data_IF_187632630857
#
_entry.id   IF_187632630857
#
_cell.length_a   1.000
_cell.length_b   1.000
_cell.length_c   1.000
_cell.angle_alpha   90.00
_cell.angle_beta   90.00
_cell.angle_gamma   90.00
#
_symmetry.space_group_name_H-M   'P 1'
#
loop_
_entity.id
_entity.type
_entity.pdbx_description
1 polymer ?
#
# COMPACT_ATOMS: atom_id res chain seq x y z
N UNK A 1 13.55 -17.72 13.82
CA UNK A 1 12.85 -16.46 13.82
C UNK A 1 11.81 -16.98 12.36
N UNK A 2 10.72 -17.11 12.37
CA UNK A 2 9.48 -17.36 11.83
C UNK A 2 9.64 -16.20 10.15
N UNK A 3 9.61 -16.38 9.16
CA UNK A 3 9.80 -15.75 7.85
C UNK A 3 8.34 -14.27 8.00
N UNK A 4 9.29 -13.14 7.84
CA UNK A 4 7.94 -12.30 7.67
C UNK A 4 7.60 -11.92 6.05
N UNK A 5 6.58 -11.88 5.62
CA UNK A 5 6.04 -11.97 4.46
C UNK A 5 4.99 -10.58 4.18
N UNK A 6 5.33 -9.88 3.45
CA UNK A 6 5.04 -8.51 3.25
C UNK A 6 4.95 -8.15 2.14
N UNK A 7 3.04 -7.78 1.37
CA UNK A 7 2.99 -7.51 0.13
C UNK A 7 2.24 -6.28 -0.33
N UNK A 8 2.28 -6.37 -1.37
CA UNK A 8 1.41 -4.78 -2.00
C UNK A 8 0.90 -5.74 -3.06
N UNK A 9 -0.68 -4.88 -2.66
CA UNK A 9 -1.57 -5.29 -3.84
C UNK A 9 -2.77 -3.98 -4.14
N UNK A 10 -2.41 -3.22 -5.68
CA UNK A 10 -3.52 -2.53 -6.07
C UNK A 10 -4.63 -3.35 -6.87
N UNK A 11 -6.26 -2.86 -5.66
CA UNK A 11 -7.32 -3.73 -6.21
C UNK A 11 -8.11 -3.07 -7.42
N UNK A 12 -7.26 -2.23 -8.00
CA UNK A 12 -8.19 -1.47 -9.11
C UNK A 12 -9.83 -1.40 -9.07
N UNK A 13 -10.13 -0.98 -7.72
CA UNK A 13 -11.89 -0.44 -6.89
C UNK A 13 -12.37 -2.53 -7.12
N UNK A 14 -11.41 -3.74 -6.87
CA UNK A 14 -12.21 -4.48 -7.30
C UNK A 14 -12.71 -5.05 -8.74
N UNK A 15 -12.55 -4.38 -9.38
CA UNK A 15 -12.31 -4.59 -11.29
C UNK A 15 -11.66 -5.31 -11.78
N UNK A 16 -11.78 -6.18 -12.61
CA UNK A 16 -10.86 -6.89 -13.39
C UNK A 16 -10.49 -6.41 -14.67
N UNK A 17 -9.96 -6.76 -15.29
CA UNK A 17 -9.61 -6.84 -16.48
C UNK A 17 -10.72 -7.52 -17.53
N UNK A 18 -11.61 -8.22 -17.41
CA UNK A 18 -12.97 -8.36 -17.52
C UNK A 18 -14.35 -7.01 -17.39
N UNK A 19 -13.21 -6.04 -16.25
CA UNK A 19 -14.30 -5.32 -16.44
C UNK A 19 -15.96 -5.42 -15.24
N UNK A 20 -15.35 -6.77 -14.52
CA UNK A 20 -16.10 -6.93 -13.55
C UNK A 20 -16.06 -7.06 -11.84
N UNK A 21 -16.79 -6.26 -11.22
CA UNK A 21 -16.73 -6.18 -10.14
C UNK A 21 -16.66 -8.06 -9.07
N UNK A 22 -15.39 -8.37 -8.68
CA UNK A 22 -15.82 -9.74 -8.61
C UNK A 22 -14.79 -9.65 -6.86
N UNK A 23 -15.20 -9.65 -5.49
CA UNK A 23 -14.55 -9.34 -4.32
C UNK A 23 -14.03 -11.09 -4.39
N UNK A 24 -14.36 -11.73 -4.23
CA UNK A 24 -13.74 -13.40 -3.87
C UNK A 24 -12.62 -13.52 -4.55
N UNK A 25 -12.47 -12.82 -5.53
CA UNK A 25 -11.01 -12.51 -6.52
C UNK A 25 -9.76 -11.91 -5.82
N UNK A 26 -10.33 -11.00 -5.32
CA UNK A 26 -9.31 -10.16 -3.98
C UNK A 26 -9.06 -11.69 -2.74
N UNK A 27 -9.61 -12.07 -2.37
CA UNK A 27 -9.89 -13.01 -1.44
C UNK A 27 -8.79 -14.01 -2.18
N UNK A 28 -9.24 -14.73 -2.91
CA UNK A 28 -7.96 -15.59 -3.49
C UNK A 28 -7.25 -15.22 -3.95
N UNK A 29 -6.78 -13.70 -5.13
CA UNK A 29 -5.28 -13.57 -4.35
C UNK A 29 -4.43 -13.22 -3.73
N UNK A 30 -5.25 -12.51 -2.22
CA UNK A 30 -4.71 -12.28 -0.72
C UNK A 30 -4.69 -13.91 -0.20
N UNK A 31 -5.35 -14.92 0.03
CA UNK A 31 -4.73 -16.08 -0.22
C UNK A 31 -3.71 -16.98 -0.53
N UNK A 32 -3.44 -16.37 -2.15
CA UNK A 32 -1.89 -17.14 -2.97
C UNK A 32 -1.11 -16.21 -2.39
N UNK A 33 -0.84 -14.95 -2.59
CA UNK A 33 0.07 -14.35 -1.70
C UNK A 33 1.03 -14.91 -0.20
N UNK A 34 -0.09 -15.20 0.38
CA UNK A 34 -0.13 -15.48 1.64
C UNK A 34 1.10 -14.98 2.68
N UNK A 35 0.57 -13.75 2.78
CA UNK A 35 1.46 -12.67 3.29
C UNK A 35 0.74 -12.55 4.60
N UNK A 36 1.65 -12.03 5.83
CA UNK A 36 1.50 -11.55 7.01
C UNK A 36 0.57 -9.97 7.01
N UNK A 37 1.53 -9.41 6.15
CA UNK A 37 0.40 -7.98 5.98
C UNK A 37 0.55 -7.46 4.58
N UNK A 38 -0.40 -6.76 4.22
CA UNK A 38 -0.59 -6.42 2.53
C UNK A 38 -1.39 -4.52 2.92
N UNK A 39 0.36 -4.03 2.16
CA UNK A 39 -0.34 -2.74 1.36
C UNK A 39 -1.60 -2.72 0.19
N UNK A 40 -2.45 -2.02 0.83
CA UNK A 40 -3.36 -2.45 -0.74
C UNK A 40 -3.83 -0.81 -0.72
N UNK A 41 -4.08 -0.76 -2.72
CA UNK A 41 -4.31 0.56 -3.10
C UNK A 41 -5.15 0.49 -3.92
N UNK A 42 -6.43 1.91 -4.17
CA UNK A 42 -7.44 1.64 -5.43
C UNK A 42 -8.03 0.87 -4.25
N UNK A 43 -8.49 0.87 -3.13
CA UNK A 43 -9.57 0.31 -2.38
C UNK A 43 -11.05 1.61 -2.40
N UNK A 44 -11.75 0.89 -2.68
CA UNK A 44 -12.91 1.95 -2.58
C UNK A 44 -13.97 0.87 -2.05
N UNK A 45 -14.79 1.59 -1.30
CA UNK A 45 -15.51 1.26 -0.27
C UNK A 45 -16.97 2.00 0.17
N UNK A 46 -18.02 2.04 0.40
CA UNK A 46 -18.74 0.66 -0.58
C UNK A 46 -18.48 1.20 -2.32
N UNK A 47 -18.84 -0.40 -2.69
CA UNK A 47 -18.62 -0.54 -4.39
C UNK A 47 -20.17 -1.45 -4.62
N UNK A 48 -20.96 -0.17 -5.25
CA UNK A 48 -22.19 -0.61 -5.55
C UNK A 48 -23.01 -1.13 -4.80
N UNK A 49 -22.87 -0.74 -3.48
CA UNK A 49 -23.36 -0.80 -1.71
C UNK A 49 -22.61 -1.98 -1.39
N UNK A 50 -21.63 -2.64 -1.68
CA UNK A 50 -21.27 -3.48 -1.42
C UNK A 50 -20.13 -3.17 -0.53
N UNK A 51 -19.81 -3.25 1.06
CA UNK A 51 -18.86 -3.09 1.77
C UNK A 51 -17.46 -3.75 1.76
N UNK A 52 -16.43 -3.10 1.00
CA UNK A 52 -15.07 -3.95 1.16
C UNK A 52 -14.14 -3.91 2.04
N UNK A 53 -14.68 -3.14 2.96
CA UNK A 53 -13.43 -2.96 4.37
C UNK A 53 -14.14 -4.25 5.21
N UNK A 54 -15.57 -4.03 5.15
CA UNK A 54 -16.31 -5.00 6.13
C UNK A 54 -16.02 -6.69 5.79
N UNK A 55 -16.02 -7.01 4.20
CA UNK A 55 -16.00 -8.08 3.55
C UNK A 55 -14.12 -8.66 4.25
N UNK A 56 -13.11 -7.81 4.03
CA UNK A 56 -12.05 -7.83 4.06
C UNK A 56 -11.91 -8.57 4.93
N UNK A 57 -12.33 -7.55 6.10
CA UNK A 57 -11.88 -8.11 7.78
C UNK A 57 -12.59 -9.75 8.34
N UNK A 58 -13.97 -9.65 7.51
CA UNK A 58 -14.67 -10.97 7.59
C UNK A 58 -14.13 -12.13 7.51
N UNK A 59 -14.10 -12.11 6.08
CA UNK A 59 -13.21 -13.22 5.33
C UNK A 59 -11.83 -13.80 5.78
N UNK A 60 -11.09 -12.67 5.67
CA UNK A 60 -9.25 -12.90 6.23
C UNK A 60 -9.31 -13.09 7.99
N UNK A 61 -10.15 -12.53 8.93
CA UNK A 61 -9.73 -11.93 10.07
C UNK A 61 -8.40 -10.98 10.51
N UNK A 62 -7.79 -10.61 9.69
CA UNK A 62 -7.22 -9.68 9.82
C UNK A 62 -7.55 -7.78 9.95
N UNK A 63 -6.70 -7.31 11.03
CA UNK A 63 -7.03 -6.22 11.18
C UNK A 63 -6.22 -5.53 9.94
N UNK A 64 -7.54 -4.29 9.84
CA UNK A 64 -7.66 -3.36 8.68
C UNK A 64 -7.68 -2.01 9.15
N UNK A 65 -6.44 -1.45 9.18
CA UNK A 65 -6.73 0.18 8.77
C UNK A 65 -7.08 0.61 7.47
N UNK A 66 -7.57 1.76 6.98
CA UNK A 66 -7.93 2.48 6.12
C UNK A 66 -7.57 3.97 5.99
N UNK A 67 -7.16 4.39 5.21
CA UNK A 67 -7.10 5.73 4.82
C UNK A 67 -7.94 6.41 3.13
N UNK A 68 -8.84 6.95 3.71
CA UNK A 68 -9.74 7.55 2.50
C UNK A 68 -8.55 8.95 2.01
N UNK A 69 -7.93 8.88 0.50
CA UNK A 69 -7.60 9.43 -0.30
C UNK A 69 -8.79 10.80 -0.83
N UNK A 70 -9.50 9.86 -1.26
CA UNK A 70 -10.98 11.01 -2.34
C UNK A 70 -12.17 10.21 -1.78
N UNK A 71 -13.00 11.27 -1.80
CA UNK A 71 -14.48 10.57 -1.59
C UNK A 71 -15.57 10.69 -3.09
N UNK A 72 -15.88 9.69 -3.24
CA UNK A 72 -16.26 9.93 -4.44
C UNK A 72 -18.23 9.34 -4.66
N UNK A 73 -18.36 9.04 -5.57
CA UNK A 73 -20.10 9.28 -5.45
C UNK A 73 -20.38 7.59 -5.03
N UNK A 74 -20.78 7.54 -4.14
CA UNK A 74 -21.14 6.15 -3.34
C UNK A 74 -20.25 5.74 -2.65
N UNK A 75 -18.90 6.28 -2.54
CA UNK A 75 -17.69 5.63 -1.13
C UNK A 75 -16.78 6.32 -0.99
N UNK A 76 -16.00 5.65 -0.27
CA UNK A 76 -14.79 6.38 -0.11
C UNK A 76 -13.22 5.55 -0.88
N UNK A 77 -12.32 6.06 -1.12
CA UNK A 77 -11.38 5.88 -2.06
C UNK A 77 -10.10 6.17 -1.99
N UNK A 78 -9.12 5.19 -1.34
CA UNK A 78 -7.68 5.33 -0.72
C UNK A 78 -7.07 4.26 -0.53
N UNK A 79 -6.18 4.32 0.45
CA UNK A 79 -5.34 2.81 0.64
C UNK A 79 -5.59 2.12 1.84
N UNK A 80 -5.59 1.00 1.53
CA UNK A 80 -5.42 0.33 3.11
C UNK A 80 -4.32 -0.75 3.35
N UNK A 81 -4.39 -1.04 4.54
CA UNK A 81 -3.34 -1.78 5.44
C UNK A 81 -3.80 -2.96 5.90
N UNK A 82 -3.60 -4.38 5.35
CA UNK A 82 -4.80 -5.15 6.02
C UNK A 82 -3.15 -6.33 7.11
N UNK A 83 -3.55 -6.65 8.17
CA UNK A 83 -2.09 -7.11 8.70
C UNK A 83 -2.89 -8.31 9.82
N UNK A 84 -2.26 -9.48 9.72
CA UNK A 84 -2.15 -10.86 10.71
C UNK A 84 -2.45 -10.48 12.60
N UNK A 85 -1.65 -9.50 12.98
CA UNK A 85 -1.33 -8.54 13.66
C UNK A 85 -2.12 -7.41 14.02
N UNK A 86 -2.12 -7.18 15.60
CA UNK A 86 -2.70 -6.02 15.92
C UNK A 86 -2.06 -4.90 15.60
N UNK A 87 -2.69 -3.38 14.93
CA UNK A 87 -2.56 -2.42 15.21
C UNK A 87 -2.32 -1.88 15.85
N UNK A 88 -1.17 -1.11 16.77
CA UNK A 88 -1.32 -0.75 18.24
C UNK A 88 -1.08 0.97 18.17
N UNK A 89 -0.56 1.45 16.65
CA UNK A 89 -0.67 2.99 16.75
C UNK A 89 -0.87 2.71 14.85
N UNK A 90 -1.65 4.10 14.86
CA UNK A 90 -2.35 5.00 13.24
C UNK A 90 -2.27 5.79 13.28
N UNK A 91 -1.42 6.55 11.96
CA UNK A 91 -1.55 8.02 11.93
C UNK A 91 -2.09 8.26 10.26
N UNK A 92 -2.46 8.88 9.73
CA UNK A 92 -2.58 9.30 7.94
C UNK A 92 -1.49 10.01 7.86
N UNK A 93 -0.64 10.37 6.82
CA UNK A 93 -0.10 11.15 6.73
C UNK A 93 -0.41 11.65 4.65
N UNK A 94 -0.77 12.95 4.77
CA UNK A 94 -0.76 13.44 3.37
C UNK A 94 0.65 14.06 2.30
N UNK A 95 0.32 13.38 1.54
CA UNK A 95 1.10 12.98 0.37
C UNK A 95 0.63 14.10 -1.24
N UNK A 96 -0.38 14.75 -0.72
CA UNK A 96 -0.99 15.41 -1.91
C UNK A 96 0.19 16.71 -2.40
N UNK A 97 0.05 16.91 -3.45
CA UNK A 97 1.09 17.72 -4.34
C UNK A 97 0.18 19.13 -5.16
N UNK A 98 0.08 19.99 -4.68
CA UNK A 98 -0.76 21.24 -5.27
C UNK A 98 -1.91 20.70 -5.69
N UNK A 99 -2.38 21.17 -6.85
CA UNK A 99 -4.08 20.29 -7.59
C UNK A 99 -3.67 19.09 -7.93
N UNK A 100 -3.23 18.55 -7.79
CA UNK A 100 -3.29 17.00 -8.14
C UNK A 100 -4.11 16.32 -7.03
N UNK A 101 -4.40 14.51 -8.26
CA UNK A 101 -4.80 13.76 -7.38
C UNK A 101 -4.74 13.44 -5.47
N UNK A 102 -5.58 13.76 -4.98
CA UNK A 102 -4.85 13.27 -3.29
C UNK A 102 -4.52 12.32 -3.25
N UNK A 103 -3.11 12.24 -2.65
CA UNK A 103 -2.34 11.24 -2.20
C UNK A 103 -1.99 11.04 -0.49
N UNK A 104 -1.92 9.71 -0.23
CA UNK A 104 -1.40 10.02 1.27
C UNK A 104 -1.11 8.13 1.65
N UNK A 105 -0.29 8.08 3.16
CA UNK A 105 -0.16 6.75 3.77
C UNK A 105 -0.26 6.75 4.92
N UNK A 106 -0.76 5.02 4.59
CA UNK A 106 -0.81 5.14 6.15
C UNK A 106 0.41 4.81 6.67
N UNK A 107 0.91 4.89 8.13
CA UNK A 107 1.51 4.69 9.19
C UNK A 107 1.26 4.13 10.24
N UNK A 108 1.27 2.91 10.52
CA UNK A 108 1.26 2.34 11.00
C UNK A 108 2.10 1.18 11.96
N UNK A 109 2.42 1.28 13.45
CA UNK A 109 2.90 0.18 13.96
C UNK A 109 2.23 -0.91 14.31
N UNK A 110 2.98 -2.20 14.32
CA UNK A 110 2.50 -3.41 14.12
C UNK A 110 2.75 -4.05 15.13
N UNK A 111 2.38 -4.90 16.31
CA UNK A 111 2.71 -5.06 17.53
C UNK A 111 2.85 -7.13 16.74
N UNK A 112 3.79 -7.68 16.97
CA UNK A 112 3.91 -9.11 16.88
C UNK A 112 5.17 -9.51 18.21
N UNK A 113 5.01 -10.31 18.75
CA UNK A 113 5.40 -11.01 20.12
C UNK A 113 6.56 -10.60 20.69
N UNK A 114 5.62 -9.20 21.21
CA UNK A 114 6.70 -8.30 22.05
C UNK A 114 7.43 -7.74 21.28
N UNK A 115 7.50 -7.89 20.01
CA UNK A 115 8.23 -6.25 19.16
C UNK A 115 7.51 -5.46 18.16
N UNK A 116 7.94 -4.66 17.57
CA UNK A 116 7.23 -3.86 17.05
C UNK A 116 7.61 -3.50 15.40
N UNK A 117 7.04 -3.57 14.40
CA UNK A 117 7.46 -3.24 13.16
C UNK A 117 6.27 -1.96 12.79
N UNK A 118 7.38 -0.82 12.13
CA UNK A 118 6.67 0.12 11.63
C UNK A 118 6.23 -0.10 9.98
N UNK A 119 4.91 0.22 9.41
CA UNK A 119 4.70 0.19 8.33
C UNK A 119 4.57 1.33 7.53
N UNK A 120 4.44 2.14 6.59
CA UNK A 120 4.13 2.75 5.97
C UNK A 120 3.53 2.30 4.48
N UNK A 121 2.17 2.05 4.43
CA UNK A 121 1.27 1.49 3.28
C UNK A 121 1.63 3.20 2.32
N UNK A 122 1.62 3.15 1.19
CA UNK A 122 1.35 4.08 0.18
C UNK A 122 1.21 4.10 -1.16
N UNK A 123 0.04 5.18 -1.57
CA UNK A 123 -0.07 4.94 -3.10
C UNK A 123 0.62 6.00 -3.63
N UNK A 124 1.76 6.42 -4.49
CA UNK A 124 2.30 7.33 -5.47
C UNK A 124 1.69 7.53 -6.63
N UNK A 125 1.84 9.23 -6.90
CA UNK A 125 1.58 10.01 -8.23
C UNK A 125 1.97 9.23 -9.20
N UNK A 126 1.45 9.86 -10.34
CA UNK A 126 1.76 9.23 -11.56
C UNK A 126 3.09 10.19 -12.40
N UNK A 127 3.24 11.32 -11.81
CA UNK A 127 3.66 12.22 -12.93
C UNK A 127 5.40 12.05 -12.00
N UNK A 128 6.47 12.29 -12.45
CA UNK A 128 7.65 12.26 -12.26
C UNK A 128 8.24 13.58 -10.62
N UNK A 129 7.68 14.58 -11.11
CA UNK A 129 7.99 15.76 -10.25
C UNK A 129 7.02 15.34 -8.85
N UNK A 130 5.94 15.12 -9.01
CA UNK A 130 5.16 14.68 -7.93
C UNK A 130 5.60 13.36 -7.17
N UNK A 131 6.17 12.50 -7.99
CA UNK A 131 7.12 11.29 -6.97
C UNK A 131 7.97 12.11 -6.21
N UNK A 132 9.38 12.66 -6.86
CA UNK A 132 10.13 13.12 -5.81
C UNK A 132 9.85 13.91 -4.87
N UNK A 133 8.91 14.41 -4.69
CA UNK A 133 8.53 15.80 -3.88
C UNK A 133 7.49 14.38 -2.49
N UNK A 134 7.16 13.74 -3.08
CA UNK A 134 5.97 12.88 -2.45
C UNK A 134 7.17 11.67 -1.60
N UNK A 135 7.67 11.31 -2.35
CA UNK A 135 9.43 10.71 -1.91
C UNK A 135 9.72 11.45 -0.66
N UNK A 136 10.52 12.55 -0.65
CA UNK A 136 11.14 13.66 0.22
C UNK A 136 10.01 13.26 1.21
N UNK A 137 9.48 13.69 1.21
CA UNK A 137 8.25 13.59 2.65
C UNK A 137 7.82 12.09 2.84
N UNK A 138 7.75 11.18 2.45
CA UNK A 138 7.94 10.29 3.09
C UNK A 138 9.52 9.46 3.36
N UNK A 139 10.39 10.32 3.13
CA UNK A 139 11.91 10.06 3.52
C UNK A 139 11.52 10.79 5.27
N UNK A 140 11.26 12.14 4.94
CA UNK A 140 11.37 12.42 6.61
C UNK A 140 10.26 11.96 7.75
N UNK A 141 9.09 11.26 7.22
CA UNK A 141 8.24 10.72 8.28
C UNK A 141 9.22 9.36 8.85
N UNK A 142 10.07 8.83 7.57
CA UNK A 142 10.45 7.55 7.80
C UNK A 142 11.53 7.75 8.75
N UNK A 143 12.02 8.95 8.30
CA UNK A 143 13.12 9.75 10.12
C UNK A 143 12.78 9.91 11.09
N UNK A 144 11.42 10.33 11.07
CA UNK A 144 10.32 10.20 12.52
C UNK A 144 10.56 9.71 13.78
N UNK A 145 10.97 8.19 13.65
CA UNK A 145 11.00 7.45 14.39
C UNK A 145 11.98 6.65 14.23
N UNK A 146 12.92 6.89 14.36
CA UNK A 146 14.60 5.97 14.22
C UNK A 146 14.85 5.18 15.68
N UNK A 147 15.11 3.77 14.90
CA UNK A 147 15.01 2.71 16.33
C UNK A 147 13.92 1.72 15.81
N UNK A 148 12.46 2.19 15.25
CA UNK A 148 11.76 0.99 15.10
C UNK A 148 11.90 0.25 13.42
N UNK A 149 12.13 -1.00 13.41
CA UNK A 149 12.31 -1.54 11.93
C UNK A 149 11.04 -1.27 11.17
N UNK A 150 11.47 -0.39 9.75
CA UNK A 150 10.32 0.63 8.94
C UNK A 150 10.14 -0.38 7.96
N UNK A 151 9.27 -0.87 7.27
CA UNK A 151 8.92 -1.48 6.16
C UNK A 151 8.16 -0.14 5.18
N UNK A 152 8.52 0.57 4.05
CA UNK A 152 8.10 1.19 3.07
C UNK A 152 6.96 0.64 1.88
N UNK A 153 6.04 0.18 1.95
CA UNK A 153 5.19 -0.52 0.89
C UNK A 153 4.53 0.20 0.07
N UNK A 154 3.93 -0.42 -1.01
CA UNK A 154 3.33 0.57 -1.79
C UNK A 154 3.30 0.63 -3.41
N UNK A 155 2.39 0.91 -3.94
CA UNK A 155 2.20 0.93 -5.38
C UNK A 155 3.07 2.83 -5.66
N UNK A 156 4.30 2.59 -6.17
CA UNK A 156 5.27 4.34 -6.71
C UNK A 156 5.17 4.36 -7.60
N UNK A 157 4.29 3.67 -8.83
CA UNK A 157 4.23 4.21 -9.91
C UNK A 157 5.59 4.23 -10.46
N UNK A 158 6.51 3.77 -10.61
CA UNK A 158 8.18 3.59 -10.64
C UNK A 158 8.45 2.87 -11.67
N UNK A 159 8.76 3.51 -12.67
CA UNK A 159 9.06 2.24 -14.15
C UNK A 159 10.86 2.62 -13.95
N UNK A 160 11.37 1.58 -14.59
CA UNK A 160 13.02 1.94 -15.02
C UNK A 160 13.30 2.60 -15.03
N UNK A 161 13.06 3.71 -15.90
CA UNK A 161 13.30 5.25 -16.17
C UNK A 161 13.63 6.12 -14.84
N UNK A 162 12.70 6.06 -14.13
CA UNK A 162 12.67 6.22 -12.66
C UNK A 162 13.02 5.82 -11.47
N UNK A 163 13.58 4.63 -11.85
CA UNK A 163 14.42 4.10 -10.58
C UNK A 163 15.51 4.70 -10.04
N UNK A 164 15.91 6.08 -10.48
CA UNK A 164 17.31 6.54 -10.36
C UNK A 164 16.93 7.36 -9.18
N UNK A 165 15.23 7.84 -8.46
CA UNK A 165 14.81 8.82 -7.55
C UNK A 165 15.09 7.49 -6.63
N UNK A 166 14.27 6.23 -6.44
CA UNK A 166 14.60 5.70 -5.32
C UNK A 166 16.01 5.11 -5.15
N UNK A 167 16.91 5.08 -6.03
CA UNK A 167 18.11 5.05 -5.88
C UNK A 167 19.04 6.06 -5.04
N UNK A 168 18.78 7.25 -5.38
CA UNK A 168 18.89 8.62 -4.80
C UNK A 168 19.06 8.19 -3.08
N UNK A 169 17.78 7.79 -2.65
CA UNK A 169 17.69 7.42 -1.48
C UNK A 169 17.84 6.37 -0.84
N UNK A 170 18.37 5.13 -1.20
CA UNK A 170 18.60 3.94 -1.17
C UNK A 170 19.47 3.88 -0.01
N UNK A 171 20.14 5.00 0.60
CA UNK A 171 21.27 5.06 1.74
C UNK A 171 20.35 5.01 3.00
N UNK A 172 18.99 4.94 3.10
CA UNK A 172 18.00 5.27 4.14
C UNK A 172 17.30 4.07 3.90
N UNK A 173 17.36 3.44 2.99
CA UNK A 173 16.16 2.30 2.43
C UNK A 173 16.96 1.01 2.29
N UNK A 174 16.62 -0.03 2.95
CA UNK A 174 17.68 -1.37 2.35
C UNK A 174 17.37 -1.56 0.72
N UNK A 175 17.92 -3.00 0.20
CA UNK A 175 17.67 -3.09 -0.99
C UNK A 175 16.98 -4.21 -0.64
N UNK A 176 15.96 -4.15 -1.89
CA UNK A 176 14.92 -5.52 -2.41
C UNK A 176 14.99 -5.92 -3.71
N UNK A 177 15.46 -7.38 -3.95
CA UNK A 177 15.59 -7.16 -5.15
C UNK A 177 14.31 -7.11 -6.44
N UNK A 178 14.48 -6.83 -7.25
CA UNK A 178 13.33 -5.95 -7.92
C UNK A 178 12.71 -6.73 -8.91
N UNK A 179 11.52 -6.91 -8.76
CA UNK A 179 10.75 -8.29 -9.75
C UNK A 179 10.05 -7.20 -10.70
N UNK A 180 9.38 -7.51 -11.45
CA UNK A 180 8.59 -6.69 -12.61
C UNK A 180 7.19 -7.27 -12.40
N UNK A 181 6.37 -6.34 -11.95
CA UNK A 181 4.81 -6.28 -11.57
C UNK A 181 4.07 -5.92 -12.09
N UNK A 182 4.29 -5.20 -13.61
CA UNK A 182 3.69 -4.61 -14.52
C UNK A 182 4.00 -5.02 -15.94
N UNK A 183 2.90 -5.08 -16.67
CA UNK A 183 1.63 -5.15 -16.96
C UNK A 183 1.13 -6.50 -16.11
N UNK A 184 0.12 -6.55 -15.05
CA UNK A 184 -0.29 -8.12 -14.33
C UNK A 184 -0.02 -9.27 -14.88
N UNK A 185 -0.19 -9.00 -16.78
CA UNK A 185 -0.83 -10.82 -17.82
C UNK A 185 0.41 -10.58 -18.13
N UNK A 186 1.56 -9.53 -18.73
CA UNK A 186 2.75 -10.28 -18.64
C UNK A 186 3.74 -8.84 -17.90
N UNK A 187 4.27 -9.36 -17.09
CA UNK A 187 5.31 -8.36 -16.30
C UNK A 187 6.97 -8.13 -17.44
N UNK A 188 6.72 -7.29 -17.72
CA UNK A 188 7.81 -6.80 -18.03
C UNK A 188 8.93 -5.67 -17.47
N UNK A 189 8.18 -5.29 -16.74
CA UNK A 189 9.07 -3.84 -16.16
C UNK A 189 9.30 -4.32 -14.25
N UNK A 190 10.34 -4.51 -14.11
CA UNK A 190 10.62 -4.69 -13.22
C UNK A 190 10.48 -2.94 -12.27
N UNK A 191 10.12 -2.96 -11.46
CA UNK A 191 9.98 -2.21 -10.21
C UNK A 191 11.69 -1.85 -9.41
#
# INVERSE_FOLDING_TARGET
MSRLRIATYNLHSGIGLDRRFRPQRILDVIAELDADIIAMQEVLSPVFGFDMHEHLRAETGFHLATMATMQLAGGTFGNALLCRWPIIELAERGLTVGNREPRGAIDATIGRDARELRVIATHLGLRSAERSAQLERLLDIVKDAPGLPTVLAGDFNITRKHARELRAHAAYLGRSDALATFPSIAPVLPL
#
